data_IF_733463298365
#
_entry.id   IF_733463298365
#
_cell.length_a   1.000
_cell.length_b   1.000
_cell.length_c   1.000
_cell.angle_alpha   90.00
_cell.angle_beta   90.00
_cell.angle_gamma   90.00
#
_symmetry.space_group_name_H-M   'P 1'
#
loop_
_entity.id
_entity.type
_entity.pdbx_description
1 polymer ?
#
# COMPACT_ATOMS: atom_id res chain seq x y z
N UNK A 1 -18.08 12.39 -30.00
CA UNK A 1 -17.71 13.28 -29.31
C UNK A 1 -16.08 13.02 -29.06
N UNK A 2 -15.66 14.26 -29.25
CA UNK A 2 -14.10 14.25 -29.22
C UNK A 2 -13.39 13.70 -28.03
N UNK A 3 -12.34 12.95 -28.03
CA UNK A 3 -11.86 12.58 -26.60
C UNK A 3 -10.61 13.85 -26.53
N UNK A 4 -10.46 13.79 -24.62
CA UNK A 4 -9.71 14.70 -24.48
C UNK A 4 -7.92 13.82 -24.92
N UNK A 5 -7.66 12.58 -24.21
CA UNK A 5 -6.96 11.55 -24.34
C UNK A 5 -7.43 10.33 -25.10
N UNK A 6 -6.10 9.76 -25.48
CA UNK A 6 -5.91 8.22 -26.17
C UNK A 6 -4.85 7.95 -26.41
N UNK A 7 -4.88 6.65 -25.63
CA UNK A 7 -4.11 5.96 -25.35
C UNK A 7 -3.79 4.83 -26.21
N UNK A 8 -3.01 4.59 -26.99
CA UNK A 8 -2.76 3.71 -28.26
C UNK A 8 -1.96 2.59 -28.49
N UNK A 9 -1.55 1.50 -29.00
CA UNK A 9 -0.37 0.53 -29.14
C UNK A 9 -0.28 -0.10 -27.64
N UNK A 10 -0.85 -0.11 -26.56
CA UNK A 10 -0.31 -0.48 -25.27
C UNK A 10 -1.16 -2.01 -25.29
N UNK A 11 -0.37 -2.64 -24.78
CA UNK A 11 -0.56 -4.11 -23.83
C UNK A 11 -0.98 -3.42 -22.41
N UNK A 12 -2.71 -3.74 -22.56
CA UNK A 12 -3.71 -3.66 -21.64
C UNK A 12 -3.47 -5.23 -20.89
N UNK A 13 -2.71 -5.41 -19.04
CA UNK A 13 -2.87 -6.30 -18.66
C UNK A 13 -4.30 -6.97 -18.04
N UNK A 14 -4.82 -8.06 -18.64
CA UNK A 14 -6.08 -8.48 -18.05
C UNK A 14 -5.55 -9.21 -16.57
N UNK A 15 -6.37 -9.31 -15.97
CA UNK A 15 -5.59 -9.72 -14.44
C UNK A 15 -6.79 -10.67 -13.94
N UNK A 16 -8.18 -11.22 -15.04
CA UNK A 16 -8.74 -12.15 -14.90
C UNK A 16 -7.97 -13.35 -16.05
N UNK A 17 -7.70 -12.91 -17.20
CA UNK A 17 -7.47 -13.73 -18.36
C UNK A 17 -5.40 -14.51 -18.24
N UNK A 18 -5.11 -13.42 -17.76
CA UNK A 18 -3.20 -13.43 -16.77
C UNK A 18 -2.72 -13.15 -18.24
N UNK A 19 -3.22 -12.48 -18.78
CA UNK A 19 -2.56 -12.26 -20.55
C UNK A 19 -2.91 -10.65 -21.10
N UNK A 20 -2.14 -10.40 -21.85
CA UNK A 20 -1.64 -8.83 -22.21
C UNK A 20 -2.96 -9.03 -23.49
N UNK A 21 -3.82 -7.97 -23.74
CA UNK A 21 -4.71 -7.72 -24.61
C UNK A 21 -4.19 -6.13 -25.63
N UNK A 22 -4.36 -6.14 -26.74
CA UNK A 22 -3.99 -4.84 -27.31
C UNK A 22 -5.75 -4.05 -27.37
N UNK A 23 -5.60 -3.26 -26.48
CA UNK A 23 -7.31 -2.45 -26.06
C UNK A 23 -6.51 -0.68 -26.32
N UNK A 24 -7.24 0.21 -26.69
CA UNK A 24 -6.92 1.44 -26.87
C UNK A 24 -7.69 2.03 -25.65
N UNK A 25 -6.94 2.95 -24.77
CA UNK A 25 -7.90 3.42 -24.01
C UNK A 25 -8.29 4.71 -24.14
N UNK A 26 -9.62 5.20 -24.02
CA UNK A 26 -9.91 7.02 -24.34
C UNK A 26 -10.57 7.49 -23.00
N UNK A 27 -10.01 8.67 -22.60
CA UNK A 27 -10.06 9.74 -21.52
C UNK A 27 -11.32 10.34 -21.90
N UNK A 28 -12.09 11.25 -21.07
CA UNK A 28 -13.19 12.60 -21.58
C UNK A 28 -13.11 12.69 -19.77
N UNK A 29 -12.54 14.07 -19.91
CA UNK A 29 -12.33 14.47 -18.37
C UNK A 29 -11.43 13.74 -17.58
N UNK A 30 -12.44 13.67 -16.04
CA UNK A 30 -11.73 12.29 -15.49
C UNK A 30 -11.98 10.89 -15.56
N UNK A 31 -12.62 10.06 -16.24
CA UNK A 31 -13.39 8.99 -16.67
C UNK A 31 -12.67 8.55 -17.99
N UNK A 32 -12.55 6.87 -17.59
CA UNK A 32 -12.55 6.26 -19.01
C UNK A 32 -13.50 6.09 -19.77
N UNK A 33 -13.34 5.79 -21.16
CA UNK A 33 -14.71 5.90 -21.59
C UNK A 33 -14.45 4.97 -22.52
N UNK A 34 -15.68 4.24 -22.83
CA UNK A 34 -16.23 2.92 -23.95
C UNK A 34 -15.59 3.39 -25.13
N UNK A 35 -14.70 3.11 -26.03
CA UNK A 35 -14.51 3.58 -27.06
C UNK A 35 -15.52 3.25 -28.69
N UNK A 36 -16.50 2.25 -27.81
CA UNK A 36 -17.33 1.77 -29.09
C UNK A 36 -18.87 2.68 -29.19
N UNK A 37 -18.57 3.55 -28.43
CA UNK A 37 -19.67 4.82 -27.73
C UNK A 37 -18.89 5.81 -28.83
N UNK A 38 -18.01 6.08 -29.45
CA UNK A 38 -17.60 7.21 -29.72
C UNK A 38 -17.34 6.95 -31.23
N UNK A 39 -18.04 7.28 -32.19
CA UNK A 39 -17.68 7.78 -33.91
C UNK A 39 -16.81 8.22 -34.50
N UNK A 40 -15.93 8.53 -34.10
CA UNK A 40 -14.71 9.36 -34.16
C UNK A 40 -13.41 9.21 -33.04
N UNK A 41 -12.09 8.28 -33.53
CA UNK A 41 -11.39 8.30 -32.41
C UNK A 41 -9.89 9.42 -32.32
N UNK A 42 -10.55 10.80 -32.30
CA UNK A 42 -9.63 12.13 -32.58
C UNK A 42 -9.55 12.51 -31.12
N UNK A 43 -8.68 12.83 -30.48
CA UNK A 43 -8.34 13.26 -29.28
C UNK A 43 -7.61 14.33 -29.60
N UNK A 44 -7.40 14.90 -28.44
CA UNK A 44 -6.87 16.16 -28.32
C UNK A 44 -5.10 16.15 -28.11
N UNK A 45 -4.88 14.84 -27.24
CA UNK A 45 -3.46 14.03 -26.72
C UNK A 45 -3.94 12.58 -27.08
N UNK A 46 -2.70 12.33 -28.48
CA UNK A 46 -2.51 11.12 -28.18
C UNK A 46 -1.24 10.44 -27.90
N UNK A 47 -1.42 9.75 -26.63
CA UNK A 47 -0.03 8.70 -26.30
C UNK A 47 0.31 7.38 -27.04
N UNK A 48 1.33 7.29 -27.38
CA UNK A 48 1.29 5.88 -28.47
C UNK A 48 2.46 5.11 -27.49
N UNK A 49 1.83 4.15 -26.98
CA UNK A 49 2.29 3.38 -25.50
C UNK A 49 3.07 2.28 -26.31
N UNK A 50 3.66 2.59 -27.62
CA UNK A 50 3.81 0.94 -28.48
C UNK A 50 5.29 0.48 -27.31
N UNK A 51 5.38 -0.46 -26.87
CA UNK A 51 6.27 -1.41 -26.35
C UNK A 51 6.20 -1.11 -24.66
N UNK A 52 4.88 -0.77 -24.40
CA UNK A 52 4.86 -0.41 -22.85
C UNK A 52 3.60 -1.19 -22.89
N UNK A 53 3.08 -1.24 -20.88
CA UNK A 53 1.95 -2.37 -20.76
C UNK A 53 1.46 -1.03 -20.00
N UNK A 54 -0.19 -0.65 -20.23
CA UNK A 54 -1.02 0.26 -19.58
C UNK A 54 -1.79 -0.55 -18.50
N UNK A 55 -1.65 -0.18 -17.26
CA UNK A 55 -2.34 -0.84 -15.93
C UNK A 55 -3.08 0.53 -15.40
N UNK A 56 -4.22 -0.06 -14.61
CA UNK A 56 -4.43 1.23 -14.06
C UNK A 56 -3.80 1.99 -12.61
N UNK A 57 -3.86 3.12 -12.54
CA UNK A 57 -3.00 3.91 -11.74
C UNK A 57 -3.06 2.81 -10.62
N UNK A 58 -1.77 2.18 -10.03
CA UNK A 58 -1.34 2.03 -8.98
C UNK A 58 -1.89 2.78 -7.52
N UNK A 59 -1.74 1.50 -6.09
CA UNK A 59 -2.32 2.09 -5.23
C UNK A 59 -1.30 1.16 -4.10
N UNK A 60 -0.84 2.17 -3.69
CA UNK A 60 0.58 2.27 -2.55
C UNK A 60 -0.48 2.13 -1.17
N UNK A 61 -1.08 0.90 -0.73
CA UNK A 61 -1.74 0.86 0.44
C UNK A 61 -1.42 0.43 1.65
N UNK A 62 0.13 1.25 2.03
CA UNK A 62 0.67 1.24 3.25
C UNK A 62 2.12 2.31 2.76
N UNK A 63 1.65 3.31 4.03
CA UNK A 63 2.58 4.64 3.57
C UNK A 63 2.64 5.41 4.92
N UNK A 64 3.36 6.69 4.58
CA UNK A 64 3.25 7.73 5.73
C UNK A 64 3.35 9.23 5.18
N UNK A 65 2.08 9.62 4.80
CA UNK A 65 1.64 10.91 3.88
C UNK A 65 1.55 12.05 4.90
N UNK A 66 1.51 12.23 6.69
CA UNK A 66 0.88 12.98 7.04
C UNK A 66 1.85 14.26 7.27
N UNK A 67 2.85 14.47 5.81
CA UNK A 67 3.55 15.45 5.71
C UNK A 67 3.26 17.33 6.29
N UNK A 68 4.23 17.32 6.98
CA UNK A 68 4.77 18.13 8.03
C UNK A 68 3.54 18.22 9.44
N UNK A 69 3.01 16.99 9.09
CA UNK A 69 2.64 16.25 10.84
C UNK A 69 3.22 15.82 11.65
N UNK A 70 4.03 15.00 10.60
CA UNK A 70 4.87 13.64 11.60
C UNK A 70 6.71 14.03 10.67
N UNK A 71 7.66 13.87 11.36
CA UNK A 71 9.31 13.83 10.83
C UNK A 71 8.92 12.76 9.74
N UNK A 72 8.57 11.41 9.70
CA UNK A 72 8.59 10.41 8.66
C UNK A 72 8.11 10.43 7.49
N UNK A 73 7.18 11.37 7.33
CA UNK A 73 5.98 11.11 6.48
C UNK A 73 6.69 12.20 5.19
N UNK A 74 6.24 11.35 4.07
CA UNK A 74 6.72 12.47 2.67
C UNK A 74 5.28 12.79 1.76
N UNK A 75 5.41 14.02 1.28
CA UNK A 75 4.47 14.39 0.59
C UNK A 75 4.32 13.19 -0.74
N UNK A 76 2.52 13.25 -0.77
CA UNK A 76 1.82 11.90 -1.90
C UNK A 76 2.26 12.36 -3.25
N UNK A 77 1.71 13.68 -3.16
CA UNK A 77 2.02 13.87 -5.03
C UNK A 77 3.44 14.00 -5.26
N UNK A 78 4.85 14.24 -4.61
CA UNK A 78 6.09 14.01 -5.23
C UNK A 78 6.55 12.64 -5.35
N UNK A 79 6.12 11.73 -4.28
CA UNK A 79 6.54 10.31 -4.36
C UNK A 79 5.77 9.54 -4.79
N UNK A 80 4.52 9.69 -5.35
CA UNK A 80 3.41 8.69 -5.72
C UNK A 80 3.79 8.98 -7.26
N UNK A 81 3.19 10.20 -7.69
CA UNK A 81 2.93 10.31 -9.33
C UNK A 81 3.55 9.94 -10.08
N UNK A 82 5.05 10.19 -9.65
CA UNK A 82 6.46 9.88 -10.89
C UNK A 82 6.45 8.46 -10.86
N UNK A 83 5.93 7.79 -10.10
CA UNK A 83 6.16 6.11 -9.87
C UNK A 83 5.03 5.95 -10.24
N UNK A 84 4.03 5.92 -10.92
CA UNK A 84 2.44 5.64 -11.59
C UNK A 84 1.57 5.57 -10.64
N UNK A 85 1.88 5.73 -9.43
CA UNK A 85 0.79 5.66 -7.82
C UNK A 85 -0.22 6.83 -8.05
N UNK A 86 -1.68 6.48 -7.98
CA UNK A 86 -2.75 7.55 -8.28
C UNK A 86 -3.24 7.45 -6.97
N UNK A 87 -3.16 6.53 -5.90
CA UNK A 87 -4.03 6.17 -5.14
C UNK A 87 -2.85 5.80 -3.78
N UNK A 88 -3.24 6.11 -2.84
CA UNK A 88 -2.32 5.50 -0.95
C UNK A 88 -3.70 5.58 -0.20
N UNK A 89 -2.62 4.76 0.60
CA UNK A 89 -3.24 4.46 2.06
C UNK A 89 -2.04 5.00 3.56
N UNK A 90 -2.42 5.73 3.94
CA UNK A 90 -1.71 6.28 5.20
C UNK A 90 -2.01 5.10 6.37
N UNK A 91 -1.06 4.82 6.83
CA UNK A 91 -0.99 3.48 7.89
C UNK A 91 -0.94 4.54 9.42
N UNK A 92 -1.37 5.21 9.39
CA UNK A 92 -1.99 5.50 10.73
C UNK A 92 -0.76 6.85 11.29
N UNK A 93 -0.18 7.36 10.43
CA UNK A 93 0.12 8.90 10.65
C UNK A 93 -0.15 9.58 11.51
N UNK A 94 -1.83 9.67 11.73
CA UNK A 94 -2.57 10.70 12.69
C UNK A 94 -3.16 9.64 13.32
N UNK A 95 -3.87 10.48 14.72
CA UNK A 95 -4.62 9.73 15.51
C UNK A 95 -5.80 10.70 15.89
N UNK A 96 -7.01 10.44 16.74
CA UNK A 96 -7.82 11.97 16.98
C UNK A 96 -7.66 13.11 17.14
N UNK A 97 -6.39 13.05 17.71
CA UNK A 97 -5.92 14.83 18.32
C UNK A 97 -5.81 15.45 16.70
N UNK A 98 -5.08 14.95 15.90
CA UNK A 98 -4.51 15.88 14.50
C UNK A 98 -5.08 14.91 13.42
N UNK A 99 -5.78 14.12 12.86
CA UNK A 99 -6.51 13.73 11.72
C UNK A 99 -7.37 14.92 10.94
N UNK A 100 -8.17 15.80 11.67
CA UNK A 100 -8.57 16.77 10.85
C UNK A 100 -7.87 17.99 10.60
N UNK A 101 -6.69 18.17 10.85
CA UNK A 101 -5.19 18.81 10.41
C UNK A 101 -4.91 17.98 9.00
N UNK A 102 -4.65 16.68 9.04
CA UNK A 102 -4.54 15.53 8.35
C UNK A 102 -5.07 15.44 6.92
N UNK A 103 -6.82 15.25 7.58
CA UNK A 103 -7.50 15.93 6.42
C UNK A 103 -7.11 17.07 5.53
N UNK A 104 -7.59 17.87 6.28
CA UNK A 104 -7.84 19.71 6.11
C UNK A 104 -6.12 19.83 4.95
N UNK A 105 -4.92 19.26 5.44
CA UNK A 105 -3.32 20.22 5.11
C UNK A 105 -3.12 19.07 3.86
N UNK A 106 -3.66 17.84 4.03
CA UNK A 106 -2.65 16.99 2.84
C UNK A 106 -3.71 16.05 2.10
N UNK A 107 -4.32 15.66 2.86
CA UNK A 107 -5.58 14.32 1.93
C UNK A 107 -6.63 15.08 1.10
N UNK A 108 -6.86 15.88 1.46
CA UNK A 108 -7.93 17.65 0.83
C UNK A 108 -7.28 17.76 -0.71
N UNK A 109 -5.58 18.62 -0.14
CA UNK A 109 -5.14 19.06 -1.17
C UNK A 109 -4.83 18.07 -2.26
N UNK A 110 -4.12 17.20 -1.69
CA UNK A 110 -3.62 16.10 -2.64
C UNK A 110 -4.26 15.93 -4.01
N UNK A 111 -3.25 15.86 -4.99
CA UNK A 111 -4.01 14.96 -6.29
C UNK A 111 -4.23 13.34 -6.39
N UNK A 112 -3.55 12.76 -5.08
CA UNK A 112 -3.46 11.65 -5.01
C UNK A 112 -4.26 11.46 -4.42
N UNK A 113 -5.48 10.52 -4.14
CA UNK A 113 -6.59 9.65 -3.61
C UNK A 113 -5.48 9.10 -2.43
N UNK A 114 -6.29 9.62 -1.55
CA UNK A 114 -5.60 9.11 0.29
C UNK A 114 -6.72 8.38 0.66
N UNK A 115 -7.02 7.64 1.46
CA UNK A 115 -7.89 6.81 2.13
C UNK A 115 -6.64 6.77 3.64
N UNK A 116 -7.22 6.40 4.80
CA UNK A 116 -6.31 5.70 5.86
C UNK A 116 -6.99 5.24 7.39
N UNK A 117 -5.73 4.60 7.81
CA UNK A 117 -5.82 4.20 9.13
C UNK A 117 -5.64 4.96 10.41
N UNK A 118 -6.86 5.27 11.55
CA UNK A 118 -6.54 6.20 12.68
C UNK A 118 -5.98 5.42 13.58
N UNK A 119 -5.00 5.71 13.76
CA UNK A 119 -3.93 5.13 15.05
C UNK A 119 -4.67 5.40 16.28
N UNK A 120 -4.92 4.53 17.22
CA UNK A 120 -5.57 4.50 18.72
C UNK A 120 -4.55 5.09 19.29
N UNK A 121 -3.00 5.66 19.07
CA UNK A 121 -2.63 6.72 19.66
C UNK A 121 -3.06 8.00 19.45
N UNK A 122 -3.24 8.73 21.04
CA UNK A 122 -3.82 10.40 20.13
C UNK A 122 -3.36 11.08 19.25
N UNK A 123 -2.28 11.19 19.17
CA UNK A 123 -1.46 11.80 18.30
C UNK A 123 -0.71 10.87 17.15
N UNK A 124 -1.12 9.89 16.73
CA UNK A 124 -0.71 9.29 15.72
C UNK A 124 0.89 9.00 15.81
N UNK A 125 1.65 9.17 14.71
CA UNK A 125 3.26 9.15 14.80
C UNK A 125 4.08 10.47 14.76
N UNK A 126 3.13 11.20 14.76
CA UNK A 126 3.66 12.48 15.11
C UNK A 126 4.78 12.42 16.49
N UNK A 127 4.81 11.65 17.15
CA UNK A 127 5.82 11.82 17.94
C UNK A 127 7.57 10.91 17.77
N UNK A 128 7.17 10.48 16.52
CA UNK A 128 8.36 9.51 15.73
C UNK A 128 9.59 10.38 15.22
N UNK A 129 11.06 10.45 15.29
CA UNK A 129 11.63 10.62 14.63
C UNK A 129 12.29 12.08 15.33
N UNK A 130 11.75 12.64 16.45
CA UNK A 130 12.12 13.61 17.36
C UNK A 130 13.64 13.35 18.11
N UNK A 131 14.24 12.42 17.43
CA UNK A 131 15.74 12.28 17.70
C UNK A 131 15.96 11.93 19.32
N UNK A 132 16.87 12.54 19.90
CA UNK A 132 16.99 11.80 21.47
C UNK A 132 16.16 12.83 22.54
N UNK A 133 15.27 13.40 22.20
CA UNK A 133 14.49 14.29 22.81
C UNK A 133 12.85 13.71 22.50
N UNK A 134 12.66 12.62 21.47
CA UNK A 134 11.55 12.52 20.99
C UNK A 134 10.74 11.40 22.11
N UNK A 135 9.24 11.73 21.93
CA UNK A 135 8.61 11.00 22.93
C UNK A 135 8.15 9.61 21.75
N UNK A 136 8.45 8.68 22.74
CA UNK A 136 8.13 7.20 22.36
C UNK A 136 6.82 6.59 21.91
N UNK A 137 6.27 6.43 21.10
CA UNK A 137 4.97 5.97 21.13
C UNK A 137 3.98 5.18 22.27
N UNK A 138 2.82 6.00 22.50
CA UNK A 138 2.50 5.22 23.89
C UNK A 138 0.98 4.47 23.47
N UNK A 139 1.44 3.91 23.26
CA UNK A 139 0.04 2.40 23.06
C UNK A 139 -0.66 1.99 24.30
N UNK A 140 -0.51 2.60 25.40
CA UNK A 140 -1.00 1.80 26.47
C UNK A 140 -2.61 2.45 26.71
N UNK A 141 -3.18 1.27 26.60
CA UNK A 141 -5.14 1.58 26.42
C UNK A 141 -5.30 2.06 27.26
N UNK A 142 -5.42 2.47 28.21
CA UNK A 142 -5.37 3.94 29.49
C UNK A 142 -5.04 5.10 28.84
N UNK A 143 -4.58 5.45 27.60
CA UNK A 143 -4.46 6.60 27.19
C UNK A 143 -5.35 6.94 25.95
N UNK A 144 -6.23 5.61 25.84
CA UNK A 144 -7.01 5.65 24.47
C UNK A 144 -8.39 6.09 24.57
N UNK A 145 -8.34 7.07 24.09
CA UNK A 145 -9.88 7.96 24.20
C UNK A 145 -10.76 7.22 23.33
N UNK A 146 -11.87 6.31 23.47
CA UNK A 146 -12.19 5.55 22.60
C UNK A 146 -13.76 6.80 21.86
N UNK A 147 -13.87 7.68 23.10
CA UNK A 147 -15.26 8.42 22.57
C UNK A 147 -14.56 9.18 20.94
N UNK A 148 -13.43 10.04 21.84
CA UNK A 148 -13.02 10.80 20.67
C UNK A 148 -12.86 9.87 19.23
N UNK A 149 -11.78 8.68 19.79
CA UNK A 149 -11.48 7.74 18.11
C UNK A 149 -12.69 7.33 17.38
N UNK A 150 -14.04 7.32 18.41
CA UNK A 150 -15.35 6.65 17.84
C UNK A 150 -15.91 8.27 16.61
N UNK A 151 -16.20 8.95 17.38
CA UNK A 151 -16.25 10.66 16.75
C UNK A 151 -15.29 10.58 15.61
N UNK A 152 -14.13 10.97 16.12
CA UNK A 152 -13.43 11.04 14.40
C UNK A 152 -13.33 10.07 13.41
N UNK A 153 -13.75 8.70 13.72
CA UNK A 153 -13.74 7.49 12.72
C UNK A 153 -15.05 7.98 12.37
N UNK A 154 -16.52 8.24 12.95
CA UNK A 154 -17.95 8.23 12.56
C UNK A 154 -18.18 9.82 11.96
N UNK A 155 -17.48 10.63 12.02
CA UNK A 155 -17.12 11.84 11.12
C UNK A 155 -16.51 11.70 10.15
N UNK A 156 -15.85 10.56 9.81
CA UNK A 156 -15.03 10.47 8.25
C UNK A 156 -14.80 9.24 7.78
N UNK A 157 -16.15 8.61 7.84
CA UNK A 157 -16.07 6.92 7.36
C UNK A 157 -16.16 7.07 5.73
N UNK A 158 -16.67 8.26 5.02
CA UNK A 158 -15.58 8.16 3.74
C UNK A 158 -14.21 7.96 3.82
N UNK A 159 -13.29 8.43 4.78
CA UNK A 159 -11.79 8.32 3.92
C UNK A 159 -11.40 7.36 5.22
N UNK A 160 -11.27 7.07 6.57
CA UNK A 160 -10.73 6.53 7.32
C UNK A 160 -11.59 4.76 6.90
N UNK A 161 -10.44 3.61 7.06
CA UNK A 161 -10.51 2.43 6.80
C UNK A 161 -11.19 1.82 7.87
N UNK A 162 -9.91 2.05 8.96
CA UNK A 162 -9.75 0.95 9.83
C UNK A 162 -9.01 2.03 11.21
N UNK A 163 -9.07 0.92 12.48
CA UNK A 163 -7.79 1.62 13.59
C UNK A 163 -6.31 1.13 13.16
N UNK A 164 -5.14 1.69 13.40
CA UNK A 164 -3.51 1.37 13.24
C UNK A 164 -3.63 1.03 14.78
N UNK A 165 -3.05 -0.34 15.19
CA UNK A 165 -1.85 -0.53 16.12
C UNK A 165 -0.31 -0.95 15.43
N UNK A 166 0.63 -0.51 16.20
CA UNK A 166 2.31 -0.44 16.16
C UNK A 166 1.93 -1.79 17.14
N UNK A 167 2.15 -3.04 16.89
CA UNK A 167 2.19 -4.12 18.23
C UNK A 167 3.76 -4.72 18.18
N UNK A 168 5.22 -4.35 18.66
CA UNK A 168 5.91 -4.18 18.59
C UNK A 168 6.70 -4.29 20.19
N UNK A 169 7.47 -5.20 20.45
CA UNK A 169 8.52 -5.19 21.55
C UNK A 169 9.19 -3.77 21.67
N UNK A 170 10.01 -3.29 20.82
CA UNK A 170 10.56 -1.80 20.79
C UNK A 170 9.63 -0.79 21.66
N UNK A 171 8.15 -1.22 21.55
CA UNK A 171 7.32 0.28 21.80
C UNK A 171 7.01 -0.62 23.53
N UNK A 172 6.44 -1.88 23.73
CA UNK A 172 5.69 -2.76 24.67
C UNK A 172 6.82 -3.11 26.04
N UNK A 173 8.47 -3.49 25.38
CA UNK A 173 8.81 -3.69 26.06
C UNK A 173 9.38 -3.76 27.74
N UNK A 174 9.36 -4.10 28.65
CA UNK A 174 9.20 -3.44 29.89
C UNK A 174 8.22 -2.68 30.35
N UNK A 175 7.27 -2.05 29.38
CA UNK A 175 6.12 -1.56 29.47
C UNK A 175 5.08 -2.40 30.56
N UNK A 176 4.95 -2.09 31.48
CA UNK A 176 3.40 -2.80 32.22
C UNK A 176 2.01 -2.37 32.18
N UNK A 177 1.64 -2.95 31.00
CA UNK A 177 -0.12 -2.13 31.06
C UNK A 177 -0.93 -2.45 31.85
N UNK A 178 -2.31 -2.60 31.84
CA UNK A 178 -3.12 -2.96 32.47
C UNK A 178 -4.00 -3.60 31.99
N UNK A 179 -4.03 -3.43 30.62
CA UNK A 179 -4.39 -4.49 29.80
C UNK A 179 -3.77 -4.25 28.52
N UNK A 180 -3.57 -5.36 27.46
CA UNK A 180 -2.91 -5.81 26.34
C UNK A 180 -3.17 -4.73 25.46
N UNK A 181 -2.64 -4.18 24.65
CA UNK A 181 -3.22 -3.07 23.52
C UNK A 181 -3.41 -3.60 21.98
N UNK A 182 -3.26 -5.13 21.53
CA UNK A 182 -4.12 -5.54 21.25
C UNK A 182 -5.22 -6.13 21.01
N UNK A 183 -5.73 -6.80 22.02
CA UNK A 183 -6.85 -6.83 22.84
C UNK A 183 -7.44 -5.96 22.63
N UNK A 184 -7.32 -4.50 23.44
CA UNK A 184 -8.33 -3.52 23.52
C UNK A 184 -8.85 -2.94 22.17
N UNK A 185 -7.36 -2.52 21.14
CA UNK A 185 -7.49 -2.30 19.90
C UNK A 185 -8.42 -2.88 18.98
N UNK A 186 -8.67 -4.16 19.04
CA UNK A 186 -9.38 -5.59 18.63
C UNK A 186 -11.08 -5.32 19.52
N UNK A 187 -11.21 -5.16 20.49
CA UNK A 187 -12.37 -5.09 21.28
C UNK A 187 -12.81 -3.26 20.73
N UNK A 188 -12.40 -2.46 20.60
CA UNK A 188 -12.68 -1.02 20.37
C UNK A 188 -12.79 -1.10 18.70
N UNK A 189 -12.25 -1.72 18.20
CA UNK A 189 -12.38 -1.75 16.02
C UNK A 189 -13.91 -3.04 16.28
N UNK A 190 -13.93 -3.74 17.02
CA UNK A 190 -15.44 -4.63 16.77
C UNK A 190 -16.59 -3.43 17.62
N UNK A 191 -16.41 -3.19 18.56
CA UNK A 191 -17.43 -2.24 19.09
C UNK A 191 -17.95 -1.11 17.81
N UNK A 192 -16.84 -1.13 16.97
CA UNK A 192 -17.17 0.87 15.94
C UNK A 192 -17.40 0.11 14.61
N UNK A 193 -17.59 -1.52 14.68
CA UNK A 193 -17.97 -2.08 13.38
C UNK A 193 -16.70 -1.54 12.42
N UNK A 194 -15.07 -1.43 12.36
CA UNK A 194 -14.63 -1.47 11.94
C UNK A 194 -13.44 -2.67 11.97
N UNK A 195 -12.11 -2.24 10.83
CA UNK A 195 -11.28 -3.09 10.42
C UNK A 195 -9.90 -2.53 11.23
N UNK A 196 -8.73 -3.30 11.33
CA UNK A 196 -7.91 -3.14 12.07
C UNK A 196 -6.20 -3.48 10.96
N UNK A 197 -5.72 -2.42 11.03
CA UNK A 197 -4.29 -2.67 10.30
C UNK A 197 -3.20 -2.90 11.82
N UNK A 198 -2.36 -3.92 11.77
CA UNK A 198 -1.48 -4.22 12.98
C UNK A 198 -0.36 -3.83 12.27
N UNK A 199 0.56 -3.74 12.51
CA UNK A 199 2.23 -3.72 12.39
C UNK A 199 2.77 -4.96 13.00
N UNK A 200 3.23 -5.69 13.16
CA UNK A 200 3.68 -7.19 13.53
C UNK A 200 5.19 -7.49 14.00
N UNK A 201 5.97 -6.55 12.66
CA UNK A 201 7.33 -6.45 12.69
C UNK A 201 7.84 -6.87 14.44
N UNK A 202 8.59 -7.64 14.93
CA UNK A 202 8.86 -8.08 16.51
C UNK A 202 7.58 -7.90 17.46
N UNK A 203 6.90 -8.72 16.83
CA UNK A 203 5.56 -8.76 17.89
C UNK A 203 5.61 -9.19 19.17
N UNK A 204 4.69 -9.05 20.02
CA UNK A 204 4.88 -9.85 21.33
C UNK A 204 4.51 -10.89 21.61
N UNK A 205 3.93 -11.29 20.53
CA UNK A 205 2.97 -13.22 20.72
C UNK A 205 3.35 -13.51 19.40
N UNK A 206 3.69 -14.98 19.40
CA UNK A 206 4.11 -15.67 18.32
C UNK A 206 2.92 -15.71 17.18
N UNK A 207 3.39 -15.39 15.94
CA UNK A 207 2.75 -15.44 14.98
C UNK A 207 1.32 -15.87 14.60
N UNK A 208 1.59 -17.10 15.14
CA UNK A 208 -0.03 -18.50 15.05
C UNK A 208 -0.74 -18.20 16.27
N UNK A 209 -0.23 -17.19 17.32
CA UNK A 209 -1.10 -17.15 18.25
C UNK A 209 -1.82 -15.57 17.81
N UNK A 210 -0.84 -14.75 17.55
CA UNK A 210 -1.67 -13.33 17.09
C UNK A 210 -2.48 -13.20 15.82
N UNK A 211 -2.34 -14.29 15.05
CA UNK A 211 -3.78 -13.87 14.10
C UNK A 211 -4.72 -14.75 14.42
N UNK A 212 -4.94 -15.46 15.28
CA UNK A 212 -6.63 -15.59 16.16
C UNK A 212 -7.33 -14.48 16.01
N UNK A 213 -6.64 -13.39 16.91
CA UNK A 213 -7.17 -12.02 16.92
C UNK A 213 -8.26 -11.29 15.48
N UNK A 214 -7.50 -11.66 14.27
CA UNK A 214 -7.51 -11.09 13.16
C UNK A 214 -9.14 -11.90 12.48
N UNK A 215 -10.10 -10.46 11.78
CA UNK A 215 -10.81 -11.34 11.05
C UNK A 215 -11.06 -10.71 9.68
N UNK A 216 -12.12 -11.14 9.16
CA UNK A 216 -11.49 -11.19 7.52
C UNK A 216 -11.56 -9.60 7.38
N UNK A 217 -10.91 -8.74 6.24
CA UNK A 217 -10.64 -7.33 5.94
C UNK A 217 -9.95 -6.90 7.13
N UNK A 218 -9.06 -7.26 8.15
CA UNK A 218 -7.95 -6.96 8.85
C UNK A 218 -6.95 -7.05 8.22
N UNK A 219 -5.95 -5.90 8.19
CA UNK A 219 -4.35 -5.87 7.83
C UNK A 219 -3.12 -6.59 8.65
N UNK A 220 -2.95 -7.50 8.51
CA UNK A 220 -1.29 -8.21 8.74
C UNK A 220 -0.12 -7.52 8.35
N UNK A 221 0.41 -6.29 8.99
CA UNK A 221 1.47 -5.65 7.93
C UNK A 221 2.49 -5.69 8.44
N UNK A 222 3.39 -5.93 7.12
CA UNK A 222 5.16 -6.76 7.31
C UNK A 222 4.93 -8.09 7.59
N UNK A 223 4.16 -8.63 6.52
CA UNK A 223 3.98 -10.27 6.82
C UNK A 223 4.97 -10.90 6.24
N UNK A 224 6.48 -10.29 5.95
CA UNK A 224 7.52 -10.31 5.42
C UNK A 224 8.79 -10.49 6.39
N UNK A 225 8.74 -9.43 7.58
CA UNK A 225 9.61 -9.38 8.18
C UNK A 225 10.37 -10.28 9.11
N UNK A 226 11.76 -10.43 8.96
CA UNK A 226 12.37 -11.33 9.72
C UNK A 226 12.93 -11.06 11.36
N UNK A 227 12.51 -10.38 11.72
CA UNK A 227 13.06 -9.64 13.45
C UNK A 227 11.58 -10.62 14.05
N UNK A 228 12.01 -11.20 15.20
CA UNK A 228 11.39 -11.91 16.16
C UNK A 228 10.57 -12.78 15.69
N UNK A 229 9.33 -12.78 15.94
CA UNK A 229 7.76 -13.85 15.80
C UNK A 229 7.76 -13.57 14.10
N UNK A 230 8.24 -13.91 13.09
CA UNK A 230 7.83 -14.28 11.80
C UNK A 230 6.91 -15.19 11.64
N UNK A 231 6.21 -15.14 10.27
CA UNK A 231 5.32 -16.28 9.85
C UNK A 231 5.60 -17.53 9.67
N UNK A 232 6.67 -18.12 10.21
CA UNK A 232 7.37 -18.98 9.57
C UNK A 232 7.39 -19.44 11.20
N UNK A 233 7.54 -21.25 11.49
CA UNK A 233 8.05 -21.59 12.54
C UNK A 233 9.44 -22.12 12.75
N UNK A 234 9.55 -23.06 13.66
CA UNK A 234 10.97 -23.50 13.83
C UNK A 234 11.91 -24.09 13.05
N UNK A 235 10.76 -25.20 12.07
CA UNK A 235 11.16 -25.79 10.94
C UNK A 235 11.00 -24.86 9.35
N UNK A 236 10.82 -24.07 9.11
CA UNK A 236 10.50 -22.87 8.18
C UNK A 236 9.61 -23.31 7.71
N UNK A 237 8.33 -23.82 7.73
CA UNK A 237 6.91 -23.51 7.77
C UNK A 237 6.44 -22.54 8.09
N UNK A 238 4.69 -22.21 6.65
CA UNK A 238 4.48 -21.11 7.15
C UNK A 238 3.33 -21.95 8.14
N UNK A 239 3.35 -21.05 9.33
CA UNK A 239 2.08 -21.80 10.65
C UNK A 239 1.00 -21.87 10.05
N UNK A 240 0.23 -22.93 10.04
CA UNK A 240 -1.22 -23.51 9.50
C UNK A 240 -2.16 -22.32 9.72
N UNK A 241 -1.73 -21.70 10.95
CA UNK A 241 -2.74 -20.52 11.48
C UNK A 241 -2.68 -19.68 10.52
N UNK A 242 -1.77 -19.39 10.13
CA UNK A 242 -1.29 -17.94 9.24
C UNK A 242 -2.13 -18.52 7.24
N UNK A 243 -1.95 -19.82 7.14
CA UNK A 243 -2.55 -20.36 5.92
C UNK A 243 -4.26 -20.45 5.46
N UNK A 244 -4.75 -20.59 7.02
CA UNK A 244 -6.26 -20.47 7.23
C UNK A 244 -6.56 -19.10 7.38
N UNK A 245 -5.96 -17.98 8.16
CA UNK A 245 -6.52 -16.79 8.54
C UNK A 245 -6.87 -16.18 7.20
N UNK A 246 -5.30 -16.29 6.28
CA UNK A 246 -5.72 -15.86 4.69
C UNK A 246 -7.05 -16.24 4.25
N UNK A 247 -7.26 -17.55 4.29
CA UNK A 247 -8.81 -18.17 3.60
C UNK A 247 -9.68 -17.90 3.91
N UNK A 248 -9.53 -17.35 5.34
CA UNK A 248 -10.90 -16.72 5.98
C UNK A 248 -11.14 -14.95 6.00
N UNK A 249 -9.82 -14.64 5.08
CA UNK A 249 -9.97 -13.22 4.39
C UNK A 249 -9.56 -12.34 5.39
N UNK A 250 -8.20 -12.58 6.29
CA UNK A 250 -7.23 -11.79 6.84
C UNK A 250 -6.66 -11.00 5.52
N UNK A 251 -6.28 -9.88 5.63
CA UNK A 251 -5.41 -9.46 4.35
C UNK A 251 -3.61 -9.58 4.53
N UNK A 252 -2.89 -9.97 4.27
CA UNK A 252 -1.33 -10.08 4.31
C UNK A 252 -0.83 -9.12 3.38
N UNK A 253 -0.51 -7.71 3.85
CA UNK A 253 0.51 -7.01 3.61
C UNK A 253 1.93 -7.23 3.80
N UNK A 254 2.50 -7.09 2.85
CA UNK A 254 4.40 -7.11 2.64
C UNK A 254 4.81 -5.61 3.10
N UNK A 255 4.31 -4.62 3.08
CA UNK A 255 4.50 -3.49 3.91
C UNK A 255 6.07 -3.51 4.13
N UNK A 256 6.79 -3.20 3.17
CA UNK A 256 8.12 -3.64 2.74
C UNK A 256 8.89 -3.00 3.36
N UNK A 257 9.06 -1.69 3.55
CA UNK A 257 9.47 -1.17 4.29
C UNK A 257 11.74 -1.30 4.71
N UNK A 258 12.31 -0.22 5.18
CA UNK A 258 13.35 -0.63 5.14
C UNK A 258 13.82 -1.65 6.24
N UNK A 259 13.21 -1.60 7.40
CA UNK A 259 13.17 -2.97 8.71
C UNK A 259 12.10 -3.57 8.61
N UNK A 260 11.54 -3.87 7.48
CA UNK A 260 10.29 -4.61 7.64
C UNK A 260 10.03 -6.15 6.73
N UNK A 261 11.40 -6.24 5.78
CA UNK A 261 11.49 -7.82 5.10
C UNK A 261 12.75 -8.24 5.03
N UNK A 262 12.58 -9.68 4.49
CA UNK A 262 13.20 -10.45 4.86
C UNK A 262 12.95 -11.73 3.93
N UNK A 263 14.53 -11.79 2.90
CA UNK A 263 14.10 -12.44 1.69
C UNK A 263 14.50 -13.85 2.26
N UNK A 264 14.70 -14.34 2.97
CA UNK A 264 14.15 -16.03 3.46
C UNK A 264 13.07 -16.08 3.69
N UNK A 265 12.37 -15.21 4.62
CA UNK A 265 11.33 -15.52 5.19
C UNK A 265 10.15 -15.42 3.96
N UNK A 266 10.26 -14.60 3.00
CA UNK A 266 9.21 -14.19 1.94
C UNK A 266 9.39 -15.11 0.89
N UNK A 267 10.47 -15.72 0.64
CA UNK A 267 11.30 -17.33 -0.59
C UNK A 267 10.57 -18.18 0.40
N UNK A 268 10.70 -18.67 1.25
CA UNK A 268 10.39 -19.76 2.36
C UNK A 268 8.84 -19.32 2.24
N UNK A 269 7.97 -18.99 2.15
CA UNK A 269 6.48 -18.73 2.47
C UNK A 269 6.00 -18.67 1.08
N UNK A 270 6.86 -18.20 -0.46
CA UNK A 270 6.03 -18.12 -1.39
C UNK A 270 6.37 -19.77 -2.11
N UNK A 271 7.56 -20.50 -1.72
CA UNK A 271 7.79 -21.50 -2.17
C UNK A 271 6.67 -22.94 -1.66
N UNK A 272 6.34 -22.50 -0.47
CA UNK A 272 4.86 -22.77 -0.08
C UNK A 272 4.01 -22.24 -0.04
N UNK A 273 3.66 -21.90 -1.48
CA UNK A 273 2.07 -21.01 -1.77
C UNK A 273 1.58 -19.74 -1.28
N UNK A 274 2.56 -19.56 -0.39
CA UNK A 274 1.77 -18.24 0.45
C UNK A 274 2.49 -16.85 -0.46
N UNK A 275 1.56 -16.07 -0.37
CA UNK A 275 1.80 -14.98 -1.06
C UNK A 275 1.12 -13.84 -0.44
N UNK A 276 1.71 -12.68 -0.62
CA UNK A 276 0.88 -11.55 -0.18
C UNK A 276 -0.23 -11.14 -1.00
N UNK A 277 -1.02 -10.52 -0.40
CA UNK A 277 -2.32 -10.04 -0.75
C UNK A 277 -2.56 -8.59 -1.29
N UNK A 278 -1.43 -8.27 -0.90
CA UNK A 278 -1.22 -6.55 -0.75
C UNK A 278 0.04 -6.50 -0.84
N UNK A 279 1.42 -5.44 -2.43
CA UNK A 279 2.14 -5.31 -2.31
C UNK A 279 2.38 -4.03 -1.85
N UNK A 280 2.62 -3.47 -0.89
CA UNK A 280 3.42 -2.28 -0.73
C UNK A 280 4.54 -1.59 0.05
N UNK A 281 4.63 0.08 -0.12
CA UNK A 281 6.33 0.57 0.26
C UNK A 281 6.51 0.54 2.20
N UNK A 282 5.51 0.59 2.78
CA UNK A 282 5.55 1.89 4.13
C UNK A 282 6.44 2.69 4.08
N UNK A 283 6.11 3.14 2.89
CA UNK A 283 7.01 5.06 2.60
C UNK A 283 6.60 5.61 3.50
N UNK A 284 8.26 6.29 3.68
CA UNK A 284 8.81 6.84 5.02
C UNK A 284 9.77 8.05 4.21
N UNK A 285 10.25 9.40 4.49
CA UNK A 285 11.08 10.07 4.45
C UNK A 285 12.51 9.36 4.46
N UNK A 286 12.91 8.27 5.19
CA UNK A 286 13.99 7.59 5.23
C UNK A 286 13.78 6.48 4.06
N UNK A 287 12.96 5.69 3.69
CA UNK A 287 12.73 4.92 2.63
C UNK A 287 12.40 5.31 1.30
N UNK A 288 12.34 6.44 1.27
CA UNK A 288 12.27 7.37 -0.14
C UNK A 288 13.91 7.76 -0.45
N UNK A 289 14.69 7.83 0.15
CA UNK A 289 15.78 7.46 0.20
C UNK A 289 16.82 6.61 -0.30
N UNK A 290 16.40 5.21 -0.18
CA UNK A 290 17.34 3.98 0.08
C UNK A 290 16.39 3.25 -1.78
N UNK A 291 17.73 3.63 -2.19
CA UNK A 291 17.52 3.28 -3.87
C UNK A 291 17.56 1.48 -3.74
N UNK A 292 18.30 0.87 -2.77
CA UNK A 292 18.45 -0.52 -2.75
C UNK A 292 17.49 -1.41 -2.21
N UNK A 293 16.50 -0.86 -1.20
CA UNK A 293 15.59 -1.33 -0.83
C UNK A 293 14.19 -1.30 -0.83
N UNK A 294 13.41 -0.02 -0.86
CA UNK A 294 12.18 0.30 -1.33
C UNK A 294 12.00 1.65 -1.77
N UNK A 295 12.47 2.76 -1.62
CA UNK A 295 12.62 3.78 -2.74
C UNK A 295 11.08 4.02 -3.57
N UNK A 296 10.60 2.89 -3.81
CA UNK A 296 9.55 3.47 -4.75
C UNK A 296 8.08 2.07 -4.39
N UNK A 297 6.77 2.32 -5.01
CA UNK A 297 6.23 1.06 -5.20
C UNK A 297 6.56 -0.11 -6.34
N UNK A 298 7.13 0.60 -7.25
CA UNK A 298 8.08 -0.37 -8.92
C UNK A 298 8.74 -0.63 -8.08
N UNK A 299 9.60 -0.05 -7.55
CA UNK A 299 11.16 -1.00 -7.06
C UNK A 299 10.42 -2.45 -6.62
N UNK A 300 9.49 -1.90 -5.24
CA UNK A 300 9.18 -3.13 -4.76
C UNK A 300 8.12 -4.45 -5.83
N UNK A 301 7.73 -3.60 -6.76
CA UNK A 301 7.23 -4.31 -7.30
C UNK A 301 7.68 -5.74 -8.18
N UNK A 302 9.27 -4.48 -8.71
CA UNK A 302 10.20 -5.22 -9.35
C UNK A 302 11.33 -6.30 -8.58
N UNK A 303 11.17 -6.00 -6.95
CA UNK A 303 11.63 -7.11 -6.18
C UNK A 303 10.82 -8.77 -6.20
N UNK A 304 9.36 -8.23 -6.31
CA UNK A 304 8.41 -9.32 -6.37
C UNK A 304 8.76 -10.41 -7.84
N UNK A 305 8.89 -9.57 -8.60
CA UNK A 305 8.67 -10.02 -10.32
C UNK A 305 10.16 -11.07 -10.06
N UNK A 306 11.26 -10.30 -9.69
CA UNK A 306 12.74 -11.37 -9.17
C UNK A 306 12.67 -12.59 -8.28
N UNK A 307 11.62 -12.40 -7.73
CA UNK A 307 11.63 -13.18 -6.76
C UNK A 307 10.40 -14.66 -7.51
N UNK A 308 9.80 -14.57 -8.33
CA UNK A 308 9.30 -15.35 -9.32
C UNK A 308 8.14 -14.99 -9.10
N UNK A 309 7.03 -14.25 -8.22
CA UNK A 309 5.29 -13.87 -8.33
C UNK A 309 5.40 -13.49 -10.25
N UNK A 310 4.42 -13.59 -9.98
CA UNK A 310 4.13 -13.52 -11.20
C UNK A 310 3.41 -11.97 -11.82
N UNK A 311 3.70 -11.65 -12.84
CA UNK A 311 3.43 -10.04 -13.09
C UNK A 311 1.91 -9.67 -12.84
N UNK A 312 0.97 -10.28 -13.08
CA UNK A 312 -0.40 -10.40 -13.02
C UNK A 312 -0.99 -10.22 -11.68
N UNK A 313 -0.16 -10.99 -10.99
CA UNK A 313 -0.44 -11.37 -9.47
C UNK A 313 0.17 -10.09 -8.34
N UNK A 314 1.38 -9.46 -9.04
CA UNK A 314 1.91 -8.57 -8.20
C UNK A 314 0.53 -6.98 -9.11
N UNK A 315 0.65 -6.79 -10.29
CA UNK A 315 -0.71 -5.50 -10.52
C UNK A 315 -2.06 -6.16 -9.65
N UNK A 316 -1.87 -7.21 -9.53
CA UNK A 316 -3.67 -7.43 -8.66
C UNK A 316 -3.32 -6.76 -7.42
N UNK A 317 -2.15 -7.05 -6.99
CA UNK A 317 -1.68 -6.69 -5.64
C UNK A 317 -1.61 -5.64 -5.37
N UNK A 318 -1.18 -4.52 -6.30
CA UNK A 318 -1.34 -3.03 -6.32
C UNK A 318 -2.22 -2.47 -6.71
N UNK A 319 -3.76 -3.13 -7.48
CA UNK A 319 -4.14 -2.30 -8.22
C UNK A 319 -6.01 -3.10 -7.22
N UNK A 320 -6.26 -3.90 -8.34
CA UNK A 320 -8.24 -4.52 -7.78
C UNK A 320 -8.00 -5.07 -6.22
N UNK A 321 -7.16 -5.75 -5.70
CA UNK A 321 -6.89 -5.61 -4.06
C UNK A 321 -7.21 -4.68 -3.45
N UNK A 322 -6.15 -3.63 -3.18
CA UNK A 322 -6.49 -2.74 -2.70
C UNK A 322 -7.29 -1.32 -3.14
N UNK A 323 -7.92 -1.34 -4.19
CA UNK A 323 -9.56 -0.79 -4.30
C UNK A 323 -10.49 -1.38 -3.86
N UNK A 324 -10.48 -2.65 -3.61
CA UNK A 324 -11.87 -3.16 -3.04
C UNK A 324 -11.52 -2.88 -1.48
N UNK A 325 -10.58 -2.69 -1.10
CA UNK A 325 -10.07 -2.86 0.78
C UNK A 325 -10.06 -0.84 0.86
N UNK A 326 -10.42 -0.65 -0.15
CA UNK A 326 -10.51 1.01 0.16
C UNK A 326 -11.63 1.68 -0.31
N UNK A 327 -12.71 0.01 -0.62
CA UNK A 327 -14.52 0.11 -0.91
C UNK A 327 -14.04 0.96 -1.82
N UNK A 328 -13.49 1.79 -3.02
CA UNK A 328 -13.30 2.16 -4.11
C UNK A 328 -13.52 1.16 -5.55
N UNK A 329 -13.77 -0.28 -5.47
CA UNK A 329 -13.77 -0.92 -6.68
C UNK A 329 -14.95 -0.50 -7.41
N UNK A 330 -14.31 -0.63 -8.63
CA UNK A 330 -14.87 0.17 -10.13
C UNK A 330 -14.73 1.64 -10.13
N UNK A 331 -14.09 2.43 -9.14
CA UNK A 331 -13.87 3.51 -9.32
C UNK A 331 -12.12 3.54 -9.56
N UNK A 332 -11.63 3.25 -9.19
CA UNK A 332 -10.00 2.98 -9.22
C UNK A 332 -9.66 1.08 -9.22
N UNK A 333 -8.22 1.37 -9.73
CA UNK A 333 -7.55 -0.15 -9.78
C UNK A 333 -8.50 -1.20 -10.75
N UNK A 334 -8.78 -0.22 -11.92
CA UNK A 334 -9.52 -0.97 -13.15
C UNK A 334 -9.81 -0.19 -14.09
N UNK A 335 -9.63 -0.55 -15.45
CA UNK A 335 -9.49 0.18 -16.97
C UNK A 335 -10.85 0.29 -17.29
N UNK A 336 -12.00 -0.18 -16.69
CA UNK A 336 -13.02 -0.67 -17.32
C UNK A 336 -13.74 0.80 -17.85
N UNK A 337 -14.51 1.04 -18.73
CA UNK A 337 -15.81 2.32 -18.83
C UNK A 337 -15.92 2.67 -17.48
N UNK A 338 -16.41 4.02 -17.62
CA UNK A 338 -16.82 4.67 -16.15
C UNK A 338 -16.05 5.14 -15.20
N UNK A 339 -14.94 4.37 -15.10
CA UNK A 339 -13.58 4.35 -14.10
C UNK A 339 -13.07 5.64 -13.91
N UNK A 340 -12.39 6.01 -12.68
CA UNK A 340 -11.47 7.23 -12.94
C UNK A 340 -10.45 6.66 -14.24
N UNK A 341 -9.75 7.92 -14.40
CA UNK A 341 -8.89 8.20 -15.55
C UNK A 341 -7.42 7.97 -15.26
N UNK A 342 -7.46 7.20 -13.70
CA UNK A 342 -6.13 7.15 -13.19
C UNK A 342 -5.46 5.94 -14.02
N UNK A 343 -4.06 6.00 -14.54
CA UNK A 343 -3.38 4.89 -15.38
C UNK A 343 -2.41 5.55 -15.22
N UNK A 344 -1.61 4.05 -15.00
CA UNK A 344 0.18 4.06 -15.32
C UNK A 344 0.88 3.15 -16.48
N UNK A 345 1.47 3.89 -17.37
CA UNK A 345 2.39 3.64 -18.54
C UNK A 345 3.22 2.59 -18.05
N UNK A 346 3.66 1.53 -18.03
CA UNK A 346 5.15 1.02 -17.32
C UNK A 346 5.43 0.33 -18.35
N UNK A 347 6.83 0.05 -18.60
CA UNK A 347 7.79 -0.70 -19.31
C UNK A 347 8.69 -1.23 -18.44
N UNK A 348 8.14 -3.13 -18.69
CA UNK A 348 9.14 -4.12 -18.65
C UNK A 348 10.97 -3.98 -18.94
N UNK A 349 11.99 -3.65 -18.43
CA UNK A 349 13.38 -3.15 -19.03
C UNK A 349 14.36 -4.61 -18.39
N UNK A 350 14.91 -5.43 -19.26
CA UNK A 350 15.93 -6.22 -19.18
C UNK A 350 16.95 -5.49 -18.53
N UNK A 351 17.37 -5.08 -17.16
CA UNK A 351 18.18 -4.32 -16.60
C UNK A 351 18.86 -4.98 -15.00
N UNK A 352 19.86 -4.77 -14.99
CA UNK A 352 20.42 -5.58 -13.65
C UNK A 352 20.20 -4.49 -12.61
N UNK A 353 20.07 -5.08 -11.65
CA UNK A 353 19.10 -4.76 -10.51
C UNK A 353 19.54 -5.11 -9.12
N UNK A 354 20.00 -4.31 -8.03
CA UNK A 354 20.55 -5.10 -7.38
C UNK A 354 19.11 -4.74 -6.13
N UNK A 355 18.52 -5.68 -5.62
CA UNK A 355 17.53 -5.31 -3.93
C UNK A 355 18.35 -5.67 -2.89
N UNK A 356 17.88 -5.05 -1.82
CA UNK A 356 18.30 -5.43 -0.72
C UNK A 356 17.40 -5.59 0.36
N UNK A 357 17.35 -6.50 1.41
CA UNK A 357 16.56 -6.78 2.53
C UNK A 357 16.79 -5.89 3.86
N UNK A 358 16.28 -6.04 4.77
CA UNK A 358 16.59 -5.70 6.54
C UNK A 358 17.80 -5.81 6.71
N UNK A 359 18.21 -6.85 6.41
CA UNK A 359 19.78 -7.73 7.20
C UNK A 359 20.79 -7.26 6.05
N UNK A 360 20.55 -6.65 5.32
CA UNK A 360 21.62 -6.74 4.31
C UNK A 360 21.99 -7.88 3.20
N UNK A 361 21.28 -8.80 3.37
CA UNK A 361 21.13 -9.87 1.97
C UNK A 361 20.57 -9.19 0.99
N UNK A 362 21.70 -9.41 -0.10
CA UNK A 362 20.88 -8.60 -1.67
C UNK A 362 20.38 -10.09 -2.51
N UNK A 363 19.61 -9.45 -3.43
CA UNK A 363 19.18 -10.42 -4.90
C UNK A 363 19.58 -9.71 -5.69
N UNK A 364 19.87 -10.33 -6.87
CA UNK A 364 20.57 -9.55 -8.24
C UNK A 364 19.49 -10.22 -9.30
N UNK A 365 18.58 -8.97 -9.80
CA UNK A 365 17.57 -9.44 -10.76
C UNK A 365 18.12 -8.92 -11.94
N UNK A 366 17.30 -9.21 -13.33
CA UNK A 366 17.55 -9.00 -14.66
C UNK A 366 16.16 -7.94 -15.14
N UNK A 367 15.12 -7.82 -14.11
CA UNK A 367 13.73 -7.33 -14.69
C UNK A 367 13.92 -6.14 -14.18
N UNK A 368 13.60 -5.01 -14.51
CA UNK A 368 12.76 -3.82 -13.78
C UNK A 368 11.39 -2.91 -14.33
N UNK A 369 10.55 -2.86 -13.22
CA UNK A 369 9.06 -1.97 -13.86
C UNK A 369 9.62 -0.47 -14.02
N UNK A 370 9.71 0.14 -15.02
CA UNK A 370 9.69 1.46 -15.33
C UNK A 370 8.69 2.64 -15.66
N UNK A 371 8.57 3.34 -14.85
CA UNK A 371 7.22 4.01 -15.21
C UNK A 371 7.43 5.10 -16.56
N UNK A 372 6.59 5.23 -17.68
CA UNK A 372 6.64 6.02 -18.55
C UNK A 372 6.13 6.98 -18.12
N UNK A 373 4.54 7.09 -17.98
CA UNK A 373 4.03 7.96 -18.00
C UNK A 373 2.58 7.50 -16.34
N UNK A 374 2.26 8.64 -15.92
CA UNK A 374 0.81 8.40 -14.86
C UNK A 374 0.03 9.52 -15.38
N UNK A 375 -1.44 8.84 -15.27
CA UNK A 375 -2.55 9.72 -15.20
C UNK A 375 -2.95 10.06 -14.72
N UNK A 376 -3.51 11.10 -13.30
CA UNK A 376 -4.39 10.96 -12.27
C UNK A 376 -5.62 12.00 -12.60
N UNK A 377 -7.08 11.53 -12.68
CA UNK A 377 -8.00 12.22 -12.67
C UNK A 377 -7.98 12.89 -13.94
N UNK A 378 -7.68 12.17 -15.25
CA UNK A 378 -7.81 11.83 -16.91
C UNK A 378 -6.54 13.23 -16.86
N UNK A 379 -5.52 13.83 -16.03
CA UNK A 379 -4.41 14.34 -15.71
C UNK A 379 -3.24 13.58 -16.50
N UNK A 380 -2.61 14.72 -17.41
CA UNK A 380 -1.00 13.91 -17.55
C UNK A 380 -0.14 14.85 -16.61
N UNK A 381 0.04 13.85 -15.07
CA UNK A 381 1.08 14.18 -14.31
C UNK A 381 2.27 13.74 -13.80
N UNK A 382 3.33 13.03 -14.95
CA UNK A 382 4.06 12.61 -15.69
C UNK A 382 4.32 11.97 -16.56
N UNK A 383 5.73 12.46 -17.22
CA UNK A 383 5.60 12.01 -18.40
C UNK A 383 7.55 11.99 -18.83
N UNK A 384 7.91 10.54 -18.55
CA UNK A 384 9.16 10.59 -18.78
C UNK A 384 10.03 11.10 -20.53
N UNK A 385 10.61 12.41 -20.51
CA UNK A 385 11.17 12.61 -21.44
C UNK A 385 11.84 11.68 -21.96
N UNK A 386 12.24 10.94 -23.83
CA UNK A 386 13.25 10.45 -23.82
C UNK A 386 14.02 11.33 -24.99
N UNK A 387 15.05 11.53 -24.33
CA UNK A 387 16.24 12.24 -25.29
C UNK A 387 16.90 11.39 -26.37
#
# INVERSE_FOLDING_TARGET
>A
MKLDILIKNGLVADLEGHDYINRNIGVIGDRIVDLNTVDDLQAETVIDAAGCIVLPGLIDFHGHVFHGGTAISVNPDIVCLPNGVTSMVDAGSSGWVNYQLFRNSVIHPAMVKIKSYLNVVNVGLSTLGGGPTGYLENTNPANYNEEKIAQTLNSNRDNILGLKLRYSQDIAKGKQYASDPLLSTVSLARKLDTTICVHVTDSLLCADELIRYFNADDIYAHCFHGTGHSILDEQGEVYAAIKEAQTRGVIFDCSNGVAHFDFHVARTAMEQGFYPDIISTDLTLRNSLRTDKVYSLLHVMSKYLNMGMSFFDIVRAVTATPARLMKMQGQIGTLAPGASADISIVKLRKENVIFEDTHGVKLEGDRYIDNCATLCNGQIVYRRLRF
#
